data_IF_923708680914
#
_entry.id   IF_923708680914
#
_cell.length_a   1.000
_cell.length_b   1.000
_cell.length_c   1.000
_cell.angle_alpha   90.00
_cell.angle_beta   90.00
_cell.angle_gamma   90.00
#
_symmetry.space_group_name_H-M   'P 1'
#
loop_
_entity.id
_entity.type
_entity.pdbx_description
1 polymer ?
#
# COMPACT_ATOMS: atom_id res chain seq x y z
N UNK A 1 4.21 23.63 4.84
CA UNK A 1 4.34 21.70 5.73
C UNK A 1 3.13 21.10 6.64
N UNK A 2 2.24 22.40 6.96
CA UNK A 2 1.28 21.72 7.79
C UNK A 2 0.41 20.76 6.47
N UNK A 3 0.12 21.39 5.59
CA UNK A 3 -0.97 20.64 4.71
C UNK A 3 -0.25 19.63 4.03
N UNK A 4 0.86 19.04 3.86
CA UNK A 4 1.65 17.66 3.59
C UNK A 4 1.21 17.00 4.29
N UNK A 5 1.38 17.12 5.79
CA UNK A 5 1.41 16.09 6.54
C UNK A 5 -0.33 16.08 7.08
N UNK A 6 -1.10 17.05 7.26
CA UNK A 6 -2.76 16.87 6.60
C UNK A 6 -3.12 16.04 5.87
N UNK A 7 -2.69 16.44 4.61
CA UNK A 7 -2.77 15.75 3.23
C UNK A 7 -2.73 14.06 3.59
N UNK A 8 -1.08 13.78 4.01
CA UNK A 8 -0.54 13.01 4.39
C UNK A 8 -1.79 12.16 5.40
N UNK A 9 -1.88 12.53 6.57
CA UNK A 9 -2.91 11.73 7.25
C UNK A 9 -4.45 11.47 6.59
N UNK A 10 -4.42 12.33 5.83
CA UNK A 10 -5.65 12.11 5.45
C UNK A 10 -6.15 10.87 4.74
N UNK A 11 -5.00 10.81 3.79
CA UNK A 11 -5.04 9.50 2.57
C UNK A 11 -4.31 8.27 3.52
N UNK A 12 -3.44 8.40 4.76
CA UNK A 12 -3.30 6.95 5.92
C UNK A 12 -4.36 6.28 6.11
N UNK A 13 -5.18 7.64 6.86
CA UNK A 13 -6.93 6.89 7.09
C UNK A 13 -7.68 6.70 6.41
N UNK A 14 -7.62 7.00 5.34
CA UNK A 14 -8.36 5.99 3.93
C UNK A 14 -8.20 4.69 3.45
N UNK A 15 -6.28 4.89 3.37
CA UNK A 15 -5.50 3.55 3.13
C UNK A 15 -6.14 2.30 4.44
N UNK A 16 -6.03 2.62 5.53
CA UNK A 16 -6.28 1.99 6.78
C UNK A 16 -7.80 1.53 6.73
N UNK A 17 -8.90 2.75 6.49
CA UNK A 17 -10.47 1.83 6.43
C UNK A 17 -10.12 1.15 5.58
N UNK A 18 -9.88 1.28 4.43
CA UNK A 18 -9.78 0.16 3.28
C UNK A 18 -9.63 -0.77 3.81
N UNK A 19 -8.19 -0.89 4.29
CA UNK A 19 -7.48 -2.12 4.34
C UNK A 19 -7.92 -2.90 5.69
N UNK A 20 -8.75 -2.43 6.49
CA UNK A 20 -9.57 -2.73 7.70
C UNK A 20 -11.02 -3.46 7.20
N UNK A 21 -11.12 -3.44 6.49
CA UNK A 21 -12.52 -3.78 5.75
C UNK A 21 -12.29 -4.83 4.67
N UNK A 22 -10.97 -4.78 3.72
CA UNK A 22 -10.88 -5.44 2.43
C UNK A 22 -9.81 -6.37 2.61
N UNK A 23 -9.23 -6.26 3.81
CA UNK A 23 -7.50 -7.55 3.87
C UNK A 23 -8.21 -8.69 4.16
N UNK A 24 -9.38 -9.32 5.42
CA UNK A 24 -10.02 -10.07 5.63
C UNK A 24 -10.45 -10.90 4.25
N UNK A 25 -11.53 -10.22 3.76
CA UNK A 25 -11.88 -10.91 2.70
C UNK A 25 -10.50 -11.36 1.43
N UNK A 26 -9.55 -10.43 1.29
CA UNK A 26 -8.39 -11.15 0.69
C UNK A 26 -7.80 -12.24 1.40
N UNK A 27 -7.86 -12.34 2.90
CA UNK A 27 -6.99 -13.63 2.79
C UNK A 27 -7.89 -14.75 2.89
N UNK A 28 -9.36 -14.52 3.15
CA UNK A 28 -9.56 -15.45 2.88
C UNK A 28 -10.03 -15.94 1.59
N UNK A 29 -10.26 -15.51 0.63
CA UNK A 29 -9.92 -15.67 -1.05
C UNK A 29 -9.01 -16.47 -1.27
N UNK A 30 -7.83 -16.49 -0.35
CA UNK A 30 -6.14 -16.70 -0.54
C UNK A 30 -6.41 -18.40 0.07
N UNK A 31 -6.90 -18.10 1.24
CA UNK A 31 -7.32 -19.70 1.96
C UNK A 31 -8.15 -20.88 1.14
N UNK A 32 -8.95 -20.06 0.11
CA UNK A 32 -10.11 -20.82 -0.16
C UNK A 32 -9.86 -22.08 -1.11
N UNK A 33 -10.01 -23.20 -0.56
CA UNK A 33 -9.49 -24.48 -1.27
C UNK A 33 -10.30 -24.78 -2.60
N UNK A 34 -10.14 -24.96 -4.36
CA UNK A 34 -10.67 -25.29 -5.24
C UNK A 34 -10.94 -26.59 -5.01
N UNK A 35 -12.48 -27.29 -5.19
CA UNK A 35 -12.50 -28.30 -5.60
C UNK A 35 -11.69 -29.20 -6.39
N UNK A 36 -11.25 -30.26 -6.63
CA UNK A 36 -11.12 -31.51 -7.11
C UNK A 36 -11.96 -31.25 -8.90
N UNK A 37 -13.15 -31.30 -8.79
CA UNK A 37 -14.07 -30.95 -10.06
C UNK A 37 -13.83 -29.84 -10.85
N UNK A 38 -13.49 -29.84 -12.02
CA UNK A 38 -13.31 -28.92 -12.56
C UNK A 38 -14.74 -27.58 -12.42
N UNK A 39 -15.94 -28.45 -12.50
CA UNK A 39 -17.24 -28.00 -12.70
C UNK A 39 -17.43 -27.11 -11.64
N UNK A 40 -17.11 -27.82 -10.72
CA UNK A 40 -17.67 -27.00 -9.20
C UNK A 40 -16.60 -25.67 -8.87
N UNK A 41 -15.68 -25.74 -9.71
CA UNK A 41 -14.79 -24.31 -9.49
C UNK A 41 -15.21 -23.09 -9.75
N UNK A 42 -16.18 -23.16 -10.78
CA UNK A 42 -16.84 -22.31 -11.48
C UNK A 42 -17.66 -21.00 -10.50
N UNK A 43 -18.06 -20.92 -9.26
CA UNK A 43 -18.13 -20.35 -8.58
C UNK A 43 -17.27 -19.88 -7.42
N UNK A 44 -16.17 -20.64 -7.06
CA UNK A 44 -15.64 -20.32 -6.20
C UNK A 44 -14.03 -19.55 -6.92
N UNK A 45 -14.33 -19.73 -8.31
CA UNK A 45 -12.80 -18.82 -9.25
C UNK A 45 -13.78 -17.44 -8.97
N UNK A 46 -15.23 -17.78 -9.26
CA UNK A 46 -15.61 -16.09 -9.80
C UNK A 46 -15.45 -15.03 -8.46
N UNK A 47 -15.31 -15.73 -6.62
CA UNK A 47 -15.53 -14.90 -5.80
C UNK A 47 -14.36 -14.59 -5.99
N UNK A 48 -13.31 -15.71 -5.93
CA UNK A 48 -11.36 -15.41 -6.06
C UNK A 48 -11.50 -13.90 -6.76
N UNK A 49 -11.89 -13.64 -8.34
CA UNK A 49 -11.99 -13.02 -9.14
C UNK A 49 -12.67 -12.05 -8.66
N UNK A 50 -13.99 -11.65 -7.96
CA UNK A 50 -14.51 -10.53 -7.34
C UNK A 50 -13.64 -10.03 -6.66
N UNK A 51 -13.18 -10.43 -5.49
CA UNK A 51 -12.16 -10.05 -4.66
C UNK A 51 -10.76 -9.21 -4.98
N UNK A 52 -10.35 -10.64 -6.03
CA UNK A 52 -9.40 -9.53 -6.44
C UNK A 52 -9.29 -8.25 -7.19
N UNK A 53 -10.56 -7.69 -8.16
CA UNK A 53 -10.86 -6.85 -8.86
C UNK A 53 -11.48 -5.67 -7.75
N UNK A 54 -12.74 -6.41 -7.26
CA UNK A 54 -13.23 -5.33 -6.12
C UNK A 54 -12.81 -4.72 -4.96
N UNK A 55 -11.32 -5.28 -4.66
CA UNK A 55 -10.90 -5.16 -2.89
C UNK A 55 -9.47 -5.17 -3.53
N UNK A 56 -8.63 -6.11 -3.91
CA UNK A 56 -6.52 -6.18 -3.67
C UNK A 56 -6.83 -5.68 -5.06
N UNK A 57 -7.06 -5.41 -6.11
CA UNK A 57 -6.07 -4.15 -7.11
C UNK A 57 -6.71 -2.98 -6.28
N UNK A 58 -8.04 -2.34 -5.93
CA UNK A 58 -8.04 -0.83 -5.76
C UNK A 58 -7.46 -0.85 -4.83
N UNK A 59 -7.18 -1.36 -3.37
CA UNK A 59 -6.06 -1.35 -2.39
C UNK A 59 -4.97 -1.23 -2.34
N UNK A 60 -4.44 -1.78 -3.48
CA UNK A 60 -2.94 -1.89 -3.99
C UNK A 60 -2.67 -0.62 -4.69
N UNK A 61 -3.63 -0.03 -5.90
CA UNK A 61 -3.53 1.21 -6.48
C UNK A 61 -3.34 2.32 -5.07
N UNK A 62 -4.46 2.37 -3.93
CA UNK A 62 -4.54 3.09 -3.82
C UNK A 62 -3.02 3.39 -2.35
N UNK A 63 -2.78 2.26 -2.58
CA UNK A 63 -1.33 2.60 -1.67
C UNK A 63 -0.28 2.83 -2.67
N UNK A 64 0.01 2.37 -3.93
CA UNK A 64 0.76 2.54 -4.46
C UNK A 64 1.14 3.91 -5.13
N UNK A 65 -0.45 4.33 -5.25
CA UNK A 65 -0.87 5.85 -5.72
C UNK A 65 -0.13 6.49 -4.71
N UNK A 66 -0.61 6.67 -3.52
CA UNK A 66 0.20 7.58 -2.47
C UNK A 66 1.40 7.27 -2.41
N UNK A 67 2.59 6.39 -2.26
CA UNK A 67 4.05 6.59 -2.40
C UNK A 67 4.32 6.83 -3.47
N UNK A 68 4.14 7.25 -5.02
CA UNK A 68 4.36 7.64 -6.04
C UNK A 68 3.98 8.90 -5.71
N UNK A 69 2.91 9.67 -5.42
CA UNK A 69 2.64 11.26 -4.84
C UNK A 69 3.59 11.82 -4.27
N UNK A 70 4.21 11.06 -3.38
CA UNK A 70 4.64 11.31 -2.09
C UNK A 70 6.45 11.23 -2.19
N UNK A 71 7.25 10.46 -3.59
CA UNK A 71 8.13 10.41 -3.59
C UNK A 71 8.94 11.43 -3.80
N UNK A 72 8.64 12.51 -4.54
CA UNK A 72 9.32 13.38 -5.01
C UNK A 72 9.75 14.20 -3.85
N UNK A 73 8.35 14.28 -2.88
CA UNK A 73 8.91 15.04 -1.47
C UNK A 73 9.93 14.36 -0.67
N UNK A 74 9.72 12.99 -0.53
CA UNK A 74 11.04 12.40 0.36
C UNK A 74 11.98 12.26 -0.27
N UNK A 75 12.14 12.69 -1.67
CA UNK A 75 13.81 12.68 -2.29
C UNK A 75 14.22 14.22 -1.90
N UNK A 76 13.69 15.63 -1.61
CA UNK A 76 13.79 16.69 -1.29
C UNK A 76 14.01 16.72 0.13
N UNK A 77 13.80 15.79 0.84
CA UNK A 77 13.72 16.08 2.38
C UNK A 77 15.15 14.96 2.30
N UNK A 78 15.13 14.04 1.33
CA UNK A 78 16.50 13.29 1.55
C UNK A 78 17.99 14.50 0.91
N UNK A 79 17.90 15.32 -0.35
CA UNK A 79 18.62 15.79 -0.92
C UNK A 79 18.81 16.94 0.30
N UNK A 80 18.35 17.74 0.84
CA UNK A 80 18.21 18.27 1.79
C UNK A 80 18.98 18.25 3.11
N UNK A 81 18.76 17.23 3.61
CA UNK A 81 19.93 16.60 4.80
C UNK A 81 20.88 15.87 4.32
N UNK A 82 21.29 15.80 3.19
CA UNK A 82 22.45 15.26 2.89
C UNK A 82 23.55 16.72 2.67
N UNK A 83 23.02 18.11 1.86
CA UNK A 83 23.11 19.14 2.02
C UNK A 83 23.35 20.16 3.29
N UNK A 84 22.73 19.51 4.56
CA UNK A 84 22.92 20.11 5.92
C UNK A 84 24.10 19.26 6.41
N UNK A 85 23.75 18.24 6.01
CA UNK A 85 25.04 17.28 7.12
C UNK A 85 26.89 18.41 6.03
N UNK A 86 26.41 18.29 5.15
CA UNK A 86 27.89 19.01 4.30
C UNK A 86 27.74 21.04 4.38
N UNK A 87 27.19 21.20 4.99
CA UNK A 87 27.65 22.69 5.57
C UNK A 87 27.05 23.02 6.98
N UNK A 88 27.94 21.79 7.84
CA UNK A 88 27.57 21.28 9.07
C UNK A 88 26.50 22.16 10.03
N UNK A 89 25.73 22.70 8.93
CA UNK A 89 24.63 23.10 9.70
C UNK A 89 22.92 22.27 10.43
N UNK A 90 23.49 20.98 11.17
CA UNK A 90 22.42 20.04 10.66
C UNK A 90 21.01 20.13 11.85
N UNK A 91 20.27 20.50 11.46
CA UNK A 91 18.61 20.24 11.63
C UNK A 91 17.99 19.19 12.48
N UNK A 92 17.97 18.86 13.42
CA UNK A 92 17.25 17.91 13.42
C UNK A 92 15.79 18.33 13.19
N UNK A 93 14.79 17.62 12.34
CA UNK A 93 13.15 17.64 12.05
C UNK A 93 12.29 16.66 12.06
N UNK A 94 11.88 16.52 13.31
CA UNK A 94 11.12 15.11 13.31
C UNK A 94 9.97 14.68 12.07
N UNK A 95 8.96 15.84 12.04
CA UNK A 95 8.37 16.30 10.76
C UNK A 95 8.72 15.90 9.65
N UNK A 96 10.11 16.33 9.50
CA UNK A 96 10.34 15.13 8.01
C UNK A 96 10.89 13.68 7.60
N UNK A 97 11.42 13.34 9.49
CA UNK A 97 11.23 11.99 8.93
C UNK A 97 9.84 11.60 9.13
N UNK A 98 9.00 11.73 10.09
CA UNK A 98 7.98 11.07 9.82
C UNK A 98 7.13 11.09 8.31
N UNK A 99 7.37 11.82 7.45
CA UNK A 99 6.92 11.85 6.05
C UNK A 99 7.87 10.87 5.27
N UNK A 100 9.13 10.74 5.81
CA UNK A 100 9.77 9.87 4.91
C UNK A 100 9.66 8.36 5.30
N UNK A 101 9.01 8.39 6.98
CA UNK A 101 8.77 6.88 7.56
C UNK A 101 7.22 6.03 6.61
N UNK A 102 6.30 7.34 6.71
CA UNK A 102 4.89 6.26 6.18
C UNK A 102 5.38 6.71 4.74
N UNK A 103 6.25 6.93 4.22
CA UNK A 103 6.23 6.85 2.30
C UNK A 103 7.24 5.00 2.64
N UNK A 104 8.12 5.29 3.70
CA UNK A 104 8.46 3.55 3.46
C UNK A 104 7.45 2.71 3.82
N UNK A 105 6.71 2.89 5.09
CA UNK A 105 5.66 2.10 4.89
C UNK A 105 4.44 2.07 3.87
N UNK A 106 4.19 3.21 3.49
CA UNK A 106 2.77 2.95 2.25
C UNK A 106 4.02 1.80 1.21
N UNK A 107 5.06 1.96 0.75
CA UNK A 107 5.95 1.23 -0.52
C UNK A 107 5.80 -0.27 0.08
N UNK A 108 6.19 -0.43 1.87
CA UNK A 108 5.94 -2.11 1.93
C UNK A 108 4.70 -2.19 2.18
N UNK A 109 3.19 -1.95 2.26
CA UNK A 109 1.83 -1.90 2.09
C UNK A 109 1.82 -2.32 0.68
N UNK A 110 2.17 -1.54 0.18
CA UNK A 110 1.94 -2.05 -1.45
C UNK A 110 2.76 -3.16 -2.09
N UNK A 111 3.93 -3.79 -1.80
CA UNK A 111 4.86 -4.82 -2.27
C UNK A 111 3.82 -5.75 -1.70
N UNK A 112 3.75 -5.85 0.03
CA UNK A 112 2.57 -6.58 0.39
C UNK A 112 1.28 -6.99 -0.65
N UNK A 113 0.38 -6.02 -0.76
CA UNK A 113 -0.15 -6.55 -1.88
C UNK A 113 -0.32 -6.68 -3.04
N UNK A 114 0.85 -6.46 -4.03
CA UNK A 114 0.97 -6.73 -4.92
C UNK A 114 1.61 -8.88 -4.62
N UNK A 115 1.87 -9.02 -3.78
CA UNK A 115 2.38 -10.43 -3.38
C UNK A 115 0.97 -11.06 -3.26
N UNK A 116 -0.06 -10.43 -2.68
CA UNK A 116 -0.97 -11.02 -2.29
C UNK A 116 -1.90 -10.68 -3.72
N UNK A 117 -2.22 -10.42 -4.55
CA UNK A 117 -2.36 -9.80 -5.66
C UNK A 117 -1.94 -11.39 -6.88
N UNK A 118 -0.66 -11.35 -7.07
CA UNK A 118 -0.44 -12.48 -7.64
C UNK A 118 -0.50 -13.55 -7.26
N UNK A 119 -0.70 -14.11 -5.91
CA UNK A 119 -1.30 -15.66 -5.53
C UNK A 119 -3.01 -15.40 -5.62
N UNK A 120 -3.71 -14.49 -5.56
CA UNK A 120 -4.78 -14.72 -5.79
C UNK A 120 -5.03 -14.99 -7.49
N UNK A 121 -4.14 -14.09 -8.22
CA UNK A 121 -4.24 -14.61 -9.74
C UNK A 121 -3.79 -15.77 -10.50
N UNK A 122 -2.71 -16.48 -9.56
CA UNK A 122 -2.19 -18.07 -10.09
C UNK A 122 -3.12 -18.76 -9.16
N UNK A 123 -3.96 -18.60 -9.14
CA UNK A 123 -5.18 -19.59 -7.95
C UNK A 123 -6.26 -20.00 -9.24
N UNK A 124 -6.70 -18.64 -9.71
CA UNK A 124 -7.89 -18.40 -10.75
C UNK A 124 -7.19 -19.36 -12.29
#
# INVERSE_FOLDING_TARGET
MSDILTSISTVITVIAILYSLWYQDIEKAIAEELPEHKDDQIEPKKRIKTTLINKAIPLFFVSFLFFIIYIPESIGIVKQSIASVQSSSWNYNSTMLAIIFINILSLLISVILIVKCIKLIKKL
#
